data_IF_062708987009
#
_entry.id   IF_062708987009
#
_cell.length_a   1.000
_cell.length_b   1.000
_cell.length_c   1.000
_cell.angle_alpha   90.00
_cell.angle_beta   90.00
_cell.angle_gamma   90.00
#
_symmetry.space_group_name_H-M   'P 1'
#
loop_
_entity.id
_entity.type
_entity.pdbx_description
1 polymer ?
#
# COMPACT_ATOMS: atom_id res chain seq x y z
N UNK A 1 -10.14 3.74 -30.12
CA UNK A 1 -10.90 3.77 -29.55
C UNK A 1 -10.15 2.60 -28.43
N UNK A 2 -10.22 3.05 -26.91
CA UNK A 2 -9.77 2.83 -26.17
C UNK A 2 -10.25 1.63 -25.13
N UNK A 3 -9.46 0.76 -24.58
CA UNK A 3 -10.00 -0.32 -24.25
C UNK A 3 -11.81 -0.68 -24.06
N UNK A 4 -12.12 -1.31 -24.56
CA UNK A 4 -13.56 -1.41 -24.89
C UNK A 4 -14.27 -2.18 -24.13
N UNK A 5 -13.77 -2.31 -23.23
CA UNK A 5 -14.45 -3.12 -21.82
C UNK A 5 -14.73 -2.49 -20.69
N UNK A 6 -15.00 -1.31 -20.65
CA UNK A 6 -15.50 -0.24 -19.62
C UNK A 6 -15.88 0.89 -19.96
N UNK A 7 -16.97 1.17 -20.27
CA UNK A 7 -17.09 2.24 -21.05
C UNK A 7 -17.16 3.68 -20.14
N UNK A 8 -16.21 3.82 -19.43
CA UNK A 8 -16.09 4.92 -18.71
C UNK A 8 -15.04 5.59 -19.56
N UNK A 9 -14.43 5.14 -20.35
CA UNK A 9 -12.91 6.13 -21.24
C UNK A 9 -13.78 6.69 -22.50
N UNK A 10 -15.55 6.32 -22.37
CA UNK A 10 -16.03 7.53 -23.29
C UNK A 10 -16.09 8.67 -22.71
N UNK A 11 -16.20 9.12 -21.55
CA UNK A 11 -16.05 10.03 -21.13
C UNK A 11 -14.31 11.06 -21.44
N UNK A 12 -13.45 10.56 -20.98
CA UNK A 12 -12.18 11.21 -21.09
C UNK A 12 -11.84 11.59 -22.37
N UNK A 13 -11.99 10.85 -23.58
CA UNK A 13 -11.53 11.58 -24.66
C UNK A 13 -12.90 10.94 -25.76
N UNK A 14 -13.80 11.84 -25.86
CA UNK A 14 -14.84 11.78 -27.50
C UNK A 14 -13.81 11.69 -28.46
N UNK A 15 -14.56 11.09 -29.15
CA UNK A 15 -14.07 11.20 -31.09
C UNK A 15 -13.80 12.79 -31.49
N UNK A 16 -14.40 14.03 -30.59
CA UNK A 16 -14.08 15.74 -30.95
C UNK A 16 -14.05 15.88 -30.00
N UNK A 17 -13.11 15.70 -28.96
CA UNK A 17 -12.55 16.59 -28.12
C UNK A 17 -11.35 16.91 -27.74
N UNK A 18 -11.32 18.58 -27.62
CA UNK A 18 -9.91 19.05 -27.55
C UNK A 18 -8.69 18.07 -27.12
N UNK A 19 -8.67 17.47 -26.23
CA UNK A 19 -7.91 16.96 -26.27
C UNK A 19 -7.04 15.78 -27.01
N UNK A 20 -8.44 15.07 -27.68
CA UNK A 20 -8.37 14.15 -28.70
C UNK A 20 -8.07 14.49 -29.90
N UNK A 21 -7.88 15.44 -30.76
CA UNK A 21 -7.59 16.84 -31.97
C UNK A 21 -5.80 17.11 -31.39
N UNK A 22 -6.08 17.53 -29.94
CA UNK A 22 -4.68 17.74 -30.22
C UNK A 22 -3.77 16.49 -29.83
N UNK A 23 -3.90 15.30 -29.40
CA UNK A 23 -2.87 14.31 -29.45
C UNK A 23 -2.88 13.50 -30.66
N UNK A 24 -4.16 13.85 -31.53
CA UNK A 24 -4.29 12.96 -32.47
C UNK A 24 -2.81 12.44 -33.43
N UNK A 25 -2.18 13.62 -33.83
CA UNK A 25 -0.95 13.06 -34.54
C UNK A 25 0.19 12.78 -33.73
N UNK A 26 0.55 12.95 -32.25
CA UNK A 26 1.73 13.01 -31.67
C UNK A 26 2.00 11.32 -31.24
N UNK A 27 1.10 11.65 -30.07
CA UNK A 27 1.18 10.12 -28.96
C UNK A 27 -0.26 9.36 -29.06
N UNK A 28 -1.52 10.05 -29.49
CA UNK A 28 -2.90 9.41 -29.84
C UNK A 28 -2.65 7.86 -30.40
N UNK A 29 -2.43 7.56 -31.72
CA UNK A 29 -2.52 6.21 -32.38
C UNK A 29 -1.44 5.61 -31.57
N UNK A 30 -0.44 5.45 -31.29
CA UNK A 30 0.57 4.46 -30.73
C UNK A 30 -0.05 3.94 -29.30
N UNK A 31 -1.16 4.72 -28.51
CA UNK A 31 -1.33 4.88 -27.19
C UNK A 31 -2.51 4.22 -27.18
N UNK A 32 -3.07 4.46 -28.49
CA UNK A 32 -4.26 3.82 -28.58
C UNK A 32 -4.04 2.20 -29.24
N UNK A 33 -3.31 1.97 -29.74
CA UNK A 33 -2.72 0.82 -30.61
C UNK A 33 -2.45 -0.36 -28.82
N UNK A 34 -1.14 0.52 -28.09
CA UNK A 34 -0.59 -0.34 -27.00
C UNK A 34 -1.91 -0.83 -25.96
N UNK A 35 -2.80 0.25 -25.75
CA UNK A 35 -3.79 -0.09 -24.89
C UNK A 35 -4.85 -1.06 -25.13
N UNK A 36 -4.73 -1.32 -26.23
CA UNK A 36 -6.34 -2.08 -26.97
C UNK A 36 -5.22 -3.50 -27.18
N UNK A 37 -3.99 -4.00 -27.60
CA UNK A 37 -3.04 -5.02 -27.68
C UNK A 37 -3.17 -6.03 -25.95
N UNK A 38 -3.82 -6.35 -25.79
CA UNK A 38 -4.15 -7.98 -25.09
C UNK A 38 -2.36 -8.60 -24.94
N UNK A 39 -1.57 -8.02 -25.93
CA UNK A 39 -0.45 -8.34 -25.17
C UNK A 39 0.17 -8.17 -23.72
N UNK A 40 -0.08 -6.57 -23.61
CA UNK A 40 0.86 -5.92 -22.86
C UNK A 40 -0.08 -5.48 -21.58
N UNK A 41 0.24 -5.37 -20.27
CA UNK A 41 0.02 -5.45 -18.84
C UNK A 41 -0.35 -4.07 -18.28
N UNK A 42 -0.49 -2.34 -19.33
CA UNK A 42 -0.49 -1.63 -19.63
C UNK A 42 -1.86 -1.32 -18.74
N UNK A 43 -2.95 -1.64 -18.83
CA UNK A 43 -4.48 -2.04 -18.36
C UNK A 43 -4.91 -2.94 -17.71
N UNK A 44 -4.86 -3.48 -16.78
CA UNK A 44 -5.83 -5.07 -16.61
C UNK A 44 -7.03 -4.51 -16.46
N UNK A 45 -8.16 -5.77 -16.76
CA UNK A 45 -9.59 -5.21 -16.68
C UNK A 45 -9.98 -5.76 -14.90
N UNK A 46 -10.39 -4.75 -14.54
CA UNK A 46 -10.41 -4.66 -12.93
C UNK A 46 -11.39 -5.25 -12.71
N UNK A 47 -12.02 -5.88 -11.50
CA UNK A 47 -12.52 -6.67 -10.67
C UNK A 47 -13.36 -6.07 -10.09
N UNK A 48 -14.48 -6.69 -9.25
CA UNK A 48 -15.11 -5.85 -7.78
C UNK A 48 -13.62 -6.57 -6.99
N UNK A 49 -13.23 -7.62 -6.94
CA UNK A 49 -12.23 -7.91 -6.10
C UNK A 49 -10.94 -6.73 -5.83
N UNK A 50 -10.48 -6.21 -7.28
CA UNK A 50 -9.60 -5.21 -6.86
C UNK A 50 -9.87 -3.71 -6.22
N UNK A 51 -11.31 -3.56 -6.10
CA UNK A 51 -12.09 -2.85 -5.43
C UNK A 51 -11.95 -2.48 -3.80
N UNK A 52 -11.78 -4.02 -3.22
CA UNK A 52 -11.39 -4.37 -1.95
C UNK A 52 -10.49 -3.78 -1.53
N UNK A 53 -9.15 -5.01 -2.19
CA UNK A 53 -7.82 -4.76 -2.36
C UNK A 53 -7.10 -3.69 -1.96
N UNK A 54 -7.67 -2.54 -3.31
CA UNK A 54 -7.47 -0.82 -2.86
C UNK A 54 -8.01 -0.23 -1.87
N UNK A 55 -9.18 -0.49 -1.22
CA UNK A 55 -9.49 -0.03 0.09
C UNK A 55 -8.98 -0.98 1.26
N UNK A 56 -8.37 -2.08 0.93
CA UNK A 56 -7.00 -2.55 2.10
C UNK A 56 -5.92 -1.63 1.64
N UNK A 57 -5.13 -1.54 1.31
CA UNK A 57 -4.36 -1.19 0.70
C UNK A 57 -4.19 0.60 1.00
N UNK A 58 -5.17 1.61 0.57
CA UNK A 58 -5.33 2.58 1.03
C UNK A 58 -5.43 2.37 2.64
N UNK A 59 -6.20 1.37 2.85
CA UNK A 59 -6.36 1.63 5.01
C UNK A 59 -4.67 1.63 5.15
N UNK A 60 -3.87 0.88 4.81
CA UNK A 60 -2.41 0.69 5.10
C UNK A 60 -1.74 1.42 5.01
N UNK A 61 -1.62 2.78 3.69
CA UNK A 61 -1.53 3.80 3.72
C UNK A 61 -1.53 4.74 4.61
N UNK A 62 -2.92 4.80 5.15
CA UNK A 62 -3.71 5.67 5.81
C UNK A 62 -2.85 5.46 7.41
N UNK A 63 -3.10 4.40 7.72
CA UNK A 63 -2.57 4.11 9.13
C UNK A 63 -0.92 4.10 9.18
N UNK A 64 -0.26 3.96 7.85
CA UNK A 64 1.47 4.08 8.46
C UNK A 64 1.81 5.80 8.31
N UNK A 65 0.85 6.39 7.93
CA UNK A 65 0.83 7.89 7.91
C UNK A 65 0.67 8.61 9.27
N UNK A 66 -0.87 7.65 9.65
CA UNK A 66 -1.25 8.01 10.94
C UNK A 66 -0.11 7.74 11.90
N UNK A 67 0.34 7.21 11.86
CA UNK A 67 1.48 6.53 13.12
C UNK A 67 2.30 7.54 12.72
N UNK A 68 3.48 7.90 11.84
CA UNK A 68 4.30 8.20 11.72
C UNK A 68 4.43 9.87 11.79
N UNK A 69 3.20 10.43 11.66
CA UNK A 69 2.91 12.15 11.70
C UNK A 69 2.28 12.02 13.62
N UNK A 70 1.47 11.45 13.70
CA UNK A 70 1.41 11.58 15.12
C UNK A 70 2.82 11.24 15.78
N UNK A 71 3.39 10.41 15.90
CA UNK A 71 5.30 10.23 16.44
C UNK A 71 5.96 11.86 16.26
N UNK A 72 5.77 11.79 15.20
CA UNK A 72 6.37 13.25 14.49
C UNK A 72 5.63 14.35 15.71
N UNK A 73 4.41 14.89 15.69
CA UNK A 73 3.89 15.57 16.23
C UNK A 73 4.05 15.41 17.55
N UNK A 74 3.84 13.94 18.46
CA UNK A 74 3.99 13.93 19.76
C UNK A 74 5.26 14.28 20.27
N UNK A 75 6.37 14.17 19.42
CA UNK A 75 7.84 13.92 19.60
C UNK A 75 8.25 14.91 20.64
N UNK A 76 7.78 16.17 20.54
CA UNK A 76 8.25 17.10 21.62
C UNK A 76 7.71 17.29 23.16
N UNK A 77 6.74 16.90 22.95
CA UNK A 77 5.26 16.20 23.98
C UNK A 77 4.37 16.05 23.66
N UNK A 78 3.73 15.33 24.92
CA UNK A 78 2.22 14.97 24.66
C UNK A 78 1.66 15.57 26.27
N UNK A 79 0.27 15.40 25.63
CA UNK A 79 -0.66 15.80 27.13
C UNK A 79 -0.40 14.95 28.20
N UNK A 80 -0.11 13.37 28.40
CA UNK A 80 0.63 12.06 28.63
C UNK A 80 2.09 13.10 29.09
N UNK A 81 2.92 13.78 28.49
CA UNK A 81 4.61 13.55 28.94
C UNK A 81 4.79 14.93 28.07
N UNK A 82 4.90 15.92 28.88
CA UNK A 82 4.79 17.23 28.67
C UNK A 82 6.61 17.75 27.88
N UNK A 83 7.45 16.88 28.63
CA UNK A 83 9.18 16.96 29.19
C UNK A 83 9.18 15.68 27.81
N UNK A 84 8.99 15.30 26.36
CA UNK A 84 9.33 14.46 26.00
C UNK A 84 10.61 14.86 25.00
N UNK A 85 10.21 15.98 24.87
CA UNK A 85 12.09 16.44 23.94
C UNK A 85 13.34 16.10 24.59
N UNK A 86 13.50 16.41 26.23
CA UNK A 86 14.34 16.03 27.00
C UNK A 86 14.79 14.63 27.48
N UNK A 87 14.03 13.96 27.28
CA UNK A 87 14.40 12.20 26.56
C UNK A 87 15.40 11.43 25.74
N UNK A 88 15.07 12.38 24.44
CA UNK A 88 15.40 12.44 23.57
C UNK A 88 14.73 11.56 22.31
N UNK A 89 15.15 11.20 20.73
CA UNK A 89 14.45 10.44 20.20
C UNK A 89 13.85 8.61 20.72
N UNK A 90 14.88 8.30 21.24
CA UNK A 90 14.77 7.04 21.59
C UNK A 90 14.97 6.80 22.89
N UNK A 91 13.77 6.21 23.66
CA UNK A 91 13.77 6.60 25.15
C UNK A 91 13.07 5.30 25.54
N UNK A 92 13.02 4.03 26.51
CA UNK A 92 12.13 2.59 26.25
C UNK A 92 10.61 3.01 27.29
N UNK A 93 10.65 4.18 28.09
CA UNK A 93 9.29 4.40 28.41
C UNK A 93 9.56 5.33 29.91
N UNK A 94 8.42 6.12 30.51
CA UNK A 94 8.63 7.41 31.52
C UNK A 94 8.14 6.37 32.73
N UNK A 95 8.85 4.91 33.03
CA UNK A 95 8.19 4.26 33.96
C UNK A 95 6.62 3.59 33.95
N UNK A 96 6.31 3.40 35.39
CA UNK A 96 5.33 2.79 35.45
C UNK A 96 3.98 3.62 35.82
N UNK A 97 4.31 4.69 35.66
CA UNK A 97 2.99 6.23 36.05
C UNK A 97 2.20 6.88 35.55
N UNK A 98 1.26 7.28 35.41
CA UNK A 98 0.02 7.20 34.92
C UNK A 98 -0.73 6.60 33.57
N UNK A 99 -0.15 5.08 34.50
CA UNK A 99 -1.24 3.71 33.69
C UNK A 99 0.07 3.17 32.62
N UNK A 100 1.36 3.53 32.89
CA UNK A 100 2.33 3.18 31.92
C UNK A 100 2.64 4.04 30.84
N UNK A 101 3.72 4.02 29.87
CA UNK A 101 4.44 5.08 28.95
C UNK A 101 4.95 3.83 28.23
N UNK A 102 4.63 2.67 27.99
CA UNK A 102 5.82 1.93 27.00
C UNK A 102 5.23 2.39 25.93
N UNK A 103 6.24 2.30 24.87
CA UNK A 103 6.55 2.78 23.55
C UNK A 103 6.02 3.90 23.18
N UNK A 104 5.90 5.55 24.19
CA UNK A 104 5.72 6.37 24.25
C UNK A 104 6.81 7.06 23.03
N UNK A 105 7.71 6.54 23.37
CA UNK A 105 8.60 7.39 22.24
C UNK A 105 8.95 7.72 20.78
N UNK A 106 9.11 8.79 20.04
CA UNK A 106 9.31 9.01 18.29
C UNK A 106 9.91 7.65 17.52
N UNK A 107 10.92 7.05 18.52
CA UNK A 107 11.53 6.02 17.76
C UNK A 107 10.55 4.75 17.31
N UNK A 108 9.79 3.95 18.81
CA UNK A 108 8.93 3.19 19.25
C UNK A 108 7.39 3.36 17.60
N UNK A 109 7.00 4.69 17.66
CA UNK A 109 6.12 5.35 16.56
C UNK A 109 6.47 4.95 15.09
N UNK A 110 7.78 5.26 15.14
CA UNK A 110 8.95 4.50 13.60
C UNK A 110 8.72 3.02 13.53
N UNK A 111 8.66 2.01 14.86
CA UNK A 111 9.07 0.74 14.51
C UNK A 111 7.51 0.23 14.48
N UNK A 112 6.30 1.07 15.16
CA UNK A 112 5.00 0.44 14.82
C UNK A 112 4.79 0.81 12.88
N UNK A 113 5.36 2.03 12.43
CA UNK A 113 5.24 2.33 11.28
C UNK A 113 5.90 1.04 10.53
N UNK A 114 7.02 0.68 10.32
CA UNK A 114 7.61 0.06 9.21
C UNK A 114 7.00 -1.23 9.74
N UNK A 115 6.21 -1.92 10.73
CA UNK A 115 5.21 -3.22 10.52
C UNK A 115 4.03 -3.04 9.77
N UNK A 116 3.74 -1.37 9.86
CA UNK A 116 2.09 -1.60 8.92
C UNK A 116 2.81 -1.20 7.89
N UNK A 117 4.62 -0.65 7.29
CA UNK A 117 4.60 -0.58 5.87
C UNK A 117 4.76 -1.69 4.91
N UNK A 118 5.59 -2.75 5.94
CA UNK A 118 5.82 -4.59 5.35
C UNK A 118 4.31 -5.01 5.20
N UNK A 119 3.65 -4.86 5.85
CA UNK A 119 2.00 -5.22 5.83
C UNK A 119 1.58 -4.87 4.19
N UNK A 120 1.07 -3.36 4.29
CA UNK A 120 1.24 -3.11 3.01
C UNK A 120 1.51 -3.44 1.71
N UNK A 121 3.05 -3.23 1.99
CA UNK A 121 3.92 -3.85 0.49
C UNK A 121 3.70 -5.75 0.79
N UNK A 122 3.32 -6.15 1.83
CA UNK A 122 2.71 -7.44 2.01
C UNK A 122 1.41 -7.85 0.32
N UNK A 123 0.83 -6.57 1.21
CA UNK A 123 -0.26 -6.82 -0.23
C UNK A 123 -0.38 -6.25 -1.29
N UNK A 124 0.25 -5.22 -1.88
CA UNK A 124 0.61 -4.74 -3.06
C UNK A 124 1.21 -6.22 -3.71
N UNK A 125 2.59 -6.26 -3.36
CA UNK A 125 3.37 -7.68 -3.95
C UNK A 125 1.92 -8.75 -4.09
N UNK A 126 1.19 -9.22 -3.09
CA UNK A 126 0.71 -10.52 -3.22
C UNK A 126 -0.35 -10.41 -4.45
N UNK A 127 -0.74 -8.90 -4.83
CA UNK A 127 -2.08 -8.55 -5.66
C UNK A 127 -1.39 -8.09 -7.29
N UNK A 128 -0.57 -7.55 -7.22
CA UNK A 128 0.76 -7.54 -8.00
C UNK A 128 1.45 -8.40 -9.32
N UNK A 129 1.79 -9.26 -7.96
CA UNK A 129 2.66 -10.92 -8.65
C UNK A 129 1.40 -11.86 -9.00
N UNK A 130 -0.28 -11.87 -8.40
CA UNK A 130 -0.90 -12.71 -8.51
C UNK A 130 -1.53 -12.32 -10.15
N UNK A 131 -1.68 -10.90 -10.62
CA UNK A 131 -2.17 -11.03 -12.24
C UNK A 131 -1.30 -10.92 -12.75
N UNK A 132 0.22 -11.37 -12.76
CA UNK A 132 0.93 -11.44 -13.90
C UNK A 132 1.79 -12.16 -13.90
N UNK A 133 2.35 -13.16 -13.46
CA UNK A 133 3.07 -14.36 -13.31
C UNK A 133 2.97 -15.56 -12.66
N UNK A 134 3.41 -16.36 -13.68
CA UNK A 134 3.46 -18.47 -12.67
C UNK A 134 4.79 -18.11 -12.24
N UNK A 135 5.32 -17.38 -12.36
CA UNK A 135 6.74 -17.34 -11.33
C UNK A 135 6.51 -16.02 -10.13
N UNK A 136 5.19 -15.87 -9.71
CA UNK A 136 4.91 -15.10 -8.18
C UNK A 136 4.77 -15.78 -7.34
N UNK A 137 4.34 -17.30 -7.08
CA UNK A 137 4.74 -18.45 -6.34
C UNK A 137 6.07 -18.95 -5.65
N UNK A 138 6.84 -18.46 -6.70
CA UNK A 138 8.17 -18.77 -6.15
C UNK A 138 9.09 -17.35 -5.90
N UNK A 139 8.79 -16.64 -5.85
CA UNK A 139 9.30 -15.09 -5.12
C UNK A 139 8.63 -15.00 -3.97
N UNK A 140 7.49 -15.29 -3.77
CA UNK A 140 6.66 -15.29 -2.21
C UNK A 140 7.30 -16.47 -0.76
N UNK A 141 7.29 -17.62 -1.28
CA UNK A 141 8.25 -18.56 -0.67
C UNK A 141 9.52 -17.70 -0.64
N UNK A 142 10.23 -16.89 -1.41
CA UNK A 142 11.40 -16.51 -1.27
C UNK A 142 11.67 -15.29 -0.36
N UNK A 143 10.75 -14.78 0.09
CA UNK A 143 10.01 -13.40 0.63
C UNK A 143 9.49 -14.06 2.02
N UNK A 144 8.89 -15.15 2.59
CA UNK A 144 8.37 -15.77 2.91
C UNK A 144 9.52 -16.16 4.04
N UNK A 145 10.85 -17.08 3.45
CA UNK A 145 11.60 -17.21 3.96
C UNK A 145 12.53 -15.84 5.02
N UNK A 146 12.32 -15.31 4.49
CA UNK A 146 13.01 -13.70 5.71
C UNK A 146 12.51 -13.95 7.33
N UNK A 147 13.26 -14.47 8.06
CA UNK A 147 13.17 -14.49 9.87
C UNK A 147 12.12 -13.84 10.30
N UNK A 148 12.12 -12.72 9.86
CA UNK A 148 10.63 -11.44 10.49
C UNK A 148 9.82 -11.51 9.35
N UNK A 149 9.25 -12.13 8.62
CA UNK A 149 7.77 -12.43 8.19
C UNK A 149 7.24 -13.64 8.70
N UNK A 150 7.61 -14.47 8.80
CA UNK A 150 7.41 -15.88 9.57
C UNK A 150 6.54 -16.16 10.85
N UNK A 151 7.15 -14.81 11.39
CA UNK A 151 6.56 -13.80 13.00
C UNK A 151 5.37 -13.97 12.46
N UNK A 152 5.05 -13.13 11.39
CA UNK A 152 4.07 -12.35 11.59
C UNK A 152 2.79 -13.11 10.62
N UNK A 153 3.14 -13.80 9.66
CA UNK A 153 2.22 -14.83 9.48
C UNK A 153 1.56 -15.89 9.97
N UNK A 154 2.16 -16.48 10.76
CA UNK A 154 1.79 -17.20 12.16
C UNK A 154 0.91 -16.74 13.39
N UNK A 155 0.99 -14.89 13.15
CA UNK A 155 -0.20 -14.38 14.16
C UNK A 155 -1.47 -13.80 13.18
N UNK A 156 -1.37 -13.45 11.90
CA UNK A 156 -2.41 -12.89 11.37
C UNK A 156 -2.96 -14.10 10.63
N UNK A 157 -4.38 -14.72 11.47
CA UNK A 157 -5.48 -16.11 11.39
C UNK A 157 -5.93 -15.80 9.57
N UNK A 158 -5.69 -14.52 8.82
CA UNK A 158 -6.66 -14.31 7.68
C UNK A 158 -6.06 -14.44 6.49
N UNK A 159 -4.57 -15.10 6.64
CA UNK A 159 -3.60 -15.50 5.37
C UNK A 159 -4.35 -16.70 5.39
N UNK A 160 -4.38 -17.63 5.96
CA UNK A 160 -4.95 -19.04 6.04
C UNK A 160 -6.39 -19.30 5.32
N UNK A 161 -7.06 -18.00 5.12
CA UNK A 161 -8.32 -18.22 4.40
C UNK A 161 -8.33 -18.35 3.07
N UNK A 162 -6.77 -17.43 2.31
CA UNK A 162 -6.58 -17.11 1.22
C UNK A 162 -6.03 -18.32 0.45
N UNK A 163 -5.07 -18.97 0.99
CA UNK A 163 -4.58 -20.56 0.46
C UNK A 163 -5.19 -21.41 0.51
N UNK A 164 -6.46 -21.74 1.11
CA UNK A 164 -7.51 -22.47 1.03
C UNK A 164 -8.60 -22.59 -0.31
N UNK A 165 -8.57 -21.70 -1.43
CA UNK A 165 -8.92 -21.90 -2.82
C UNK A 165 -8.02 -21.61 -4.03
#
# INVERSE_FOLDING_TARGET
MGKLHMDLMYFYLPTNGPAFNAGRSIWLPGWLNAINENSNSLFLTIGPGDFLVHHAIALGLHTTTLILVKGALDARGSKLMLDKKDFGYSFPCDGPGRGGTCDISAWDAFYLAVFWMLNTIGWVTFIGIGNTSHYGKITFHSLMNLHLFEGMVKRLSIVKLFTTY
#
